data_IF_048730861923
#
_entry.id   IF_048730861923
#
_cell.length_a   1.000
_cell.length_b   1.000
_cell.length_c   1.000
_cell.angle_alpha   90.00
_cell.angle_beta   90.00
_cell.angle_gamma   90.00
#
_symmetry.space_group_name_H-M   'P 1'
#
loop_
_entity.id
_entity.type
_entity.pdbx_description
1 polymer ?
#
# COMPACT_ATOMS: atom_id res chain seq x y z
N UNK A 1 -3.18 14.36 1.65
CA UNK A 1 -4.06 13.02 0.89
C UNK A 1 -3.29 12.13 1.73
N UNK A 2 -4.25 11.18 2.21
CA UNK A 2 -3.88 10.19 3.32
C UNK A 2 -3.51 8.86 2.37
N UNK A 3 -3.02 8.54 2.54
CA UNK A 3 -2.31 7.14 1.86
C UNK A 3 -2.31 5.57 2.59
N UNK A 4 -2.37 4.49 2.45
CA UNK A 4 -2.33 3.50 3.00
C UNK A 4 -1.13 2.46 2.82
N UNK A 5 -0.01 2.29 3.43
CA UNK A 5 0.50 1.72 2.95
C UNK A 5 0.81 0.05 3.56
N UNK A 6 0.25 -0.93 2.42
CA UNK A 6 0.07 -2.02 2.81
C UNK A 6 1.10 -3.45 3.38
N UNK A 7 1.72 -2.16 4.24
CA UNK A 7 3.11 -3.04 4.98
C UNK A 7 2.85 -2.78 6.84
N UNK A 8 3.52 -2.92 7.34
CA UNK A 8 3.84 -3.13 8.50
C UNK A 8 5.29 -2.31 9.14
N UNK A 9 6.37 -2.27 7.84
CA UNK A 9 7.41 -1.98 8.17
C UNK A 9 7.45 -0.99 8.08
N UNK A 10 8.28 -0.52 9.38
CA UNK A 10 8.81 1.48 9.37
C UNK A 10 9.70 1.81 9.10
N UNK A 11 10.26 0.90 8.48
CA UNK A 11 11.29 1.34 7.86
C UNK A 11 11.14 1.64 6.29
N UNK A 12 9.84 0.91 5.78
CA UNK A 12 9.83 1.22 4.50
C UNK A 12 8.51 2.69 4.48
N UNK A 13 7.98 2.45 5.42
CA UNK A 13 6.76 3.91 6.14
C UNK A 13 7.56 5.20 5.94
N UNK A 14 9.12 5.01 7.02
CA UNK A 14 9.70 6.28 6.75
C UNK A 14 10.48 6.64 5.31
N UNK A 15 10.72 5.47 4.69
CA UNK A 15 11.51 5.90 3.43
C UNK A 15 10.79 6.34 2.63
N UNK A 16 9.10 5.51 2.18
CA UNK A 16 8.57 6.15 1.64
C UNK A 16 7.58 7.54 1.87
N UNK A 17 7.54 7.78 3.09
CA UNK A 17 7.00 8.97 3.85
C UNK A 17 7.83 10.36 3.21
N UNK A 18 9.25 10.12 3.03
CA UNK A 18 9.92 10.84 3.03
C UNK A 18 9.63 11.30 1.41
N UNK A 19 9.73 10.35 0.36
CA UNK A 19 8.98 10.93 -0.54
C UNK A 19 8.14 11.69 -0.98
N UNK A 20 6.89 11.24 -0.41
CA UNK A 20 5.74 11.51 -1.05
C UNK A 20 5.40 12.93 -0.06
N UNK A 21 6.17 13.15 0.86
CA UNK A 21 5.68 14.36 2.01
C UNK A 21 5.69 15.28 1.07
N UNK A 22 6.74 16.13 0.02
CA UNK A 22 6.57 17.01 -0.70
C UNK A 22 5.37 17.24 -1.39
N UNK A 23 4.46 16.19 -2.12
CA UNK A 23 3.34 15.97 -3.14
C UNK A 23 2.33 16.34 -1.76
N UNK A 24 1.99 16.34 -0.39
CA UNK A 24 1.35 16.64 0.17
C UNK A 24 0.54 15.72 0.46
N UNK A 25 1.29 14.32 0.69
CA UNK A 25 0.45 13.04 0.86
C UNK A 25 1.19 12.33 2.45
N UNK A 26 0.52 11.40 3.59
CA UNK A 26 0.81 11.34 4.53
C UNK A 26 0.09 9.82 4.36
N UNK A 27 1.73 9.22 4.31
CA UNK A 27 1.40 7.44 4.26
C UNK A 27 1.17 7.02 6.46
N UNK A 28 0.09 6.11 6.00
CA UNK A 28 -0.48 5.47 7.19
C UNK A 28 -0.04 3.98 6.96
N UNK A 29 0.56 3.09 8.07
CA UNK A 29 0.13 1.71 8.05
C UNK A 29 -0.93 0.89 8.22
N UNK A 30 -1.06 0.08 7.37
CA UNK A 30 -1.68 -0.93 7.55
C UNK A 30 -3.11 -1.55 8.88
N UNK A 31 -2.04 -1.72 9.75
CA UNK A 31 -1.46 -2.06 11.15
C UNK A 31 -2.09 -0.83 11.80
N UNK A 32 -2.32 0.30 11.64
CA UNK A 32 -2.26 1.79 12.81
C UNK A 32 -4.06 1.52 12.03
N UNK A 33 -4.42 1.10 10.77
CA UNK A 33 -5.72 0.99 10.57
C UNK A 33 -6.98 -0.19 10.84
N UNK A 34 -6.45 -0.79 11.32
CA UNK A 34 -6.91 -2.09 11.60
C UNK A 34 -7.17 -3.33 10.61
N UNK A 35 -6.18 -3.33 9.26
CA UNK A 35 -6.40 -3.97 8.65
C UNK A 35 -5.76 -5.40 8.10
N UNK A 36 -6.33 -6.39 8.21
CA UNK A 36 -5.77 -7.69 8.31
C UNK A 36 -4.67 -8.08 7.61
N UNK A 37 -3.70 -8.50 7.79
CA UNK A 37 -2.72 -8.97 6.75
C UNK A 37 -3.81 -9.80 5.66
N UNK A 38 -3.10 -9.44 4.05
CA UNK A 38 -3.75 -10.49 2.92
C UNK A 38 -3.15 -11.63 2.67
N UNK A 39 -3.47 -12.59 2.17
CA UNK A 39 -2.65 -13.98 1.92
C UNK A 39 -2.11 -13.70 0.67
N UNK A 40 -0.55 -14.15 0.68
CA UNK A 40 -0.23 -14.32 -0.49
C UNK A 40 0.16 -15.88 -0.99
N UNK A 41 -0.54 -15.75 -1.90
CA UNK A 41 -1.23 -17.19 -2.41
C UNK A 41 -0.49 -16.98 -3.81
N UNK A 42 -0.17 -16.19 -4.66
CA UNK A 42 0.68 -16.01 -5.96
C UNK A 42 2.24 -16.02 -5.78
N UNK A 43 2.80 -16.75 -6.99
CA UNK A 43 4.22 -16.67 -7.16
C UNK A 43 4.82 -15.65 -7.48
N UNK A 44 4.35 -14.48 -7.77
CA UNK A 44 5.17 -13.10 -8.04
C UNK A 44 5.07 -12.15 -7.42
N UNK A 45 6.13 -11.25 -6.76
CA UNK A 45 5.90 -10.27 -6.31
C UNK A 45 5.02 -9.39 -6.37
N UNK A 46 4.85 -9.19 -7.63
CA UNK A 46 3.83 -7.82 -8.02
C UNK A 46 2.23 -8.76 -8.01
N UNK A 47 1.76 -10.00 -8.35
CA UNK A 47 0.56 -10.16 -7.68
C UNK A 47 0.62 -10.27 -6.27
N UNK A 48 1.12 -10.45 -5.52
CA UNK A 48 1.12 -10.61 -4.06
C UNK A 48 1.02 -8.67 -3.50
N UNK A 49 1.71 -8.16 -4.31
CA UNK A 49 1.98 -6.67 -3.75
C UNK A 49 0.76 -5.90 -4.41
N UNK A 50 -0.01 -6.64 -5.47
CA UNK A 50 -1.33 -5.51 -5.63
C UNK A 50 -2.46 -6.30 -5.01
N UNK A 51 -2.26 -7.69 -4.46
CA UNK A 51 -3.37 -8.16 -3.87
C UNK A 51 -3.46 -7.48 -2.49
N UNK A 52 -2.24 -7.15 -1.75
CA UNK A 52 -1.80 -6.24 -0.71
C UNK A 52 -2.62 -4.68 -0.65
N UNK A 53 -2.43 -4.23 -1.54
CA UNK A 53 -2.54 -2.62 -2.12
C UNK A 53 -4.44 -2.83 -2.29
N UNK A 54 -5.00 -3.62 -3.11
CA UNK A 54 -6.51 -3.82 -3.11
C UNK A 54 -7.13 -3.77 -1.92
N UNK A 55 -6.18 -5.01 -0.66
CA UNK A 55 -7.11 -5.93 0.23
C UNK A 55 -6.88 -4.18 1.02
N UNK A 56 -5.89 -3.64 1.26
CA UNK A 56 -5.81 -1.94 2.56
C UNK A 56 -6.51 -1.14 1.74
N UNK A 57 -6.88 -1.28 0.40
CA UNK A 57 -7.55 -0.17 -0.02
C UNK A 57 -9.05 -0.43 0.01
N UNK A 58 -9.56 -1.55 -0.10
CA UNK A 58 -11.09 -1.86 0.34
C UNK A 58 -11.20 -2.00 1.77
N UNK A 59 -10.62 -2.41 2.90
CA UNK A 59 -10.86 -2.18 4.29
C UNK A 59 -10.87 -0.62 4.87
N UNK A 60 -9.76 0.19 3.90
CA UNK A 60 -9.79 1.14 4.86
C UNK A 60 -10.36 2.67 4.03
N UNK A 61 -11.23 2.74 2.77
CA UNK A 61 -11.71 3.39 1.66
C UNK A 61 -10.30 4.50 1.17
N UNK A 62 -9.23 3.76 1.31
CA UNK A 62 -8.27 5.30 0.89
C UNK A 62 -7.27 4.38 -0.22
N UNK A 63 -6.88 5.62 -0.72
CA UNK A 63 -6.08 5.01 -1.96
C UNK A 63 -4.76 4.11 -1.05
N UNK A 64 -4.16 2.66 -1.87
CA UNK A 64 -3.09 2.33 -1.20
C UNK A 64 -2.04 2.02 -2.16
N UNK A 65 -0.83 1.45 -0.87
CA UNK A 65 0.41 1.36 -1.90
C UNK A 65 1.14 0.34 -1.32
N UNK A 66 1.87 -0.61 -2.46
CA UNK A 66 2.49 -1.88 -2.07
C UNK A 66 3.57 -1.68 -2.44
N UNK A 67 4.63 -2.29 -2.25
CA UNK A 67 6.31 -2.32 -2.06
C UNK A 67 6.68 -3.78 -2.82
N UNK A 68 7.24 -4.00 -3.77
CA UNK A 68 7.98 -5.14 -4.48
C UNK A 68 9.02 -4.66 -4.80
N UNK A 69 9.21 -5.18 -6.24
CA UNK A 69 10.16 -4.69 -7.30
C UNK A 69 10.09 -3.46 -7.89
N UNK A 70 8.84 -2.89 -7.73
CA UNK A 70 8.52 -1.50 -8.16
C UNK A 70 7.35 -1.57 -6.94
N UNK A 71 6.83 -0.05 -7.29
CA UNK A 71 5.74 0.23 -7.00
C UNK A 71 4.42 0.13 -6.96
N UNK A 72 3.17 -0.46 -6.50
CA UNK A 72 1.89 -1.08 -6.80
C UNK A 72 0.85 0.00 -6.03
N UNK A 73 0.15 0.82 -6.83
CA UNK A 73 -0.76 1.45 -6.24
C UNK A 73 -2.22 1.14 -6.58
N UNK A 74 -3.22 1.41 -5.18
CA UNK A 74 -4.49 0.89 -5.37
C UNK A 74 -5.58 2.52 -5.03
N UNK A 75 -5.87 3.35 -6.42
CA UNK A 75 -6.78 4.16 -6.05
C UNK A 75 -7.92 3.68 -5.55
N UNK A 76 -8.71 3.55 -4.34
CA UNK A 76 -9.67 3.30 -3.64
C UNK A 76 -10.20 2.03 -4.12
N UNK A 77 -9.48 0.75 -4.54
CA UNK A 77 -9.71 -0.36 -4.98
C UNK A 77 -10.25 -0.56 -6.29
N UNK A 78 -10.41 0.57 -7.03
CA UNK A 78 -10.51 0.82 -8.55
C UNK A 78 -9.77 0.46 -9.25
N UNK A 79 -8.94 0.65 -9.34
CA UNK A 79 -7.64 0.63 -10.36
C UNK A 79 -6.47 0.42 -9.49
N UNK A 80 -5.61 -0.94 -10.63
CA UNK A 80 -4.26 -1.15 -9.75
C UNK A 80 -3.33 -0.30 -10.94
N UNK A 81 -2.33 0.72 -10.59
CA UNK A 81 -0.93 0.96 -10.99
C UNK A 81 0.14 0.12 -10.60
N UNK A 82 1.32 -0.67 -11.49
CA UNK A 82 2.42 -0.65 -11.43
C UNK A 82 3.27 -0.27 -11.86
N UNK A 83 4.45 0.56 -11.04
CA UNK A 83 5.34 1.29 -11.48
C UNK A 83 6.70 1.12 -11.04
#
# INVERSE_FOLDING_TARGET
MKIVLASNNLGKLAELQAMFAPLGCTLVRQGDLGVPEAPEPYRTFVENALTKARNAAQHTGLPALADDAGLCVDAFGLSLIHI
#
